data_IF_862350395867
#
_entry.id   IF_862350395867
#
_cell.length_a   1.000
_cell.length_b   1.000
_cell.length_c   1.000
_cell.angle_alpha   90.00
_cell.angle_beta   90.00
_cell.angle_gamma   90.00
#
_symmetry.space_group_name_H-M   'P 1'
#
loop_
_entity.id
_entity.type
_entity.pdbx_description
1 polymer ?
#
# COMPACT_ATOMS: atom_id res chain seq x y z
N UNK A 1 -4.75 -6.80 -4.66
CA UNK A 1 -3.50 -7.53 -5.64
C UNK A 1 -2.21 -7.20 -5.35
N UNK A 2 -1.56 -8.22 -5.18
CA UNK A 2 0.01 -8.32 -4.41
C UNK A 2 0.93 -8.53 -5.85
N UNK A 3 1.47 -7.96 -6.08
CA UNK A 3 2.67 -7.74 -6.73
C UNK A 3 4.49 -7.87 -6.45
N UNK A 4 4.71 -9.09 -7.09
CA UNK A 4 5.99 -9.25 -6.23
C UNK A 4 7.24 -8.63 -7.08
N UNK A 5 8.00 -7.54 -6.30
CA UNK A 5 9.21 -6.75 -7.07
C UNK A 5 10.75 -7.54 -7.46
N UNK A 6 10.35 -8.44 -6.60
CA UNK A 6 12.29 -9.34 -6.27
C UNK A 6 13.07 -9.41 -7.45
N UNK A 7 12.42 -9.36 -8.62
CA UNK A 7 13.49 -9.33 -9.61
C UNK A 7 13.52 -8.55 -10.57
N UNK A 8 12.54 -6.98 -10.11
CA UNK A 8 12.31 -5.69 -11.06
C UNK A 8 13.87 -4.90 -10.53
N UNK A 9 14.58 -4.78 -10.75
CA UNK A 9 15.93 -3.95 -10.45
C UNK A 9 15.69 -2.30 -10.73
N UNK A 10 14.85 -2.17 -12.07
CA UNK A 10 14.39 -0.75 -12.29
C UNK A 10 13.23 -0.95 -12.69
N UNK A 11 12.55 0.82 -12.70
CA UNK A 11 11.83 1.42 -13.63
C UNK A 11 11.87 2.59 -14.35
N UNK A 12 11.44 2.48 -15.60
CA UNK A 12 11.10 3.89 -16.56
C UNK A 12 9.96 4.71 -16.49
N UNK A 13 10.52 5.78 -16.85
CA UNK A 13 8.68 6.69 -16.93
C UNK A 13 7.16 5.69 -17.46
N UNK A 14 7.75 5.08 -18.33
CA UNK A 14 6.87 4.13 -19.19
C UNK A 14 5.96 3.47 -18.24
N UNK A 15 6.77 2.49 -17.32
CA UNK A 15 6.11 1.48 -16.27
C UNK A 15 5.58 2.40 -15.25
N UNK A 16 6.11 3.30 -14.59
CA UNK A 16 5.66 4.14 -13.70
C UNK A 16 4.18 4.65 -14.16
N UNK A 17 3.75 5.26 -15.40
CA UNK A 17 2.75 5.79 -15.93
C UNK A 17 2.05 4.15 -16.23
N UNK A 18 2.06 3.20 -16.61
CA UNK A 18 1.08 2.07 -16.26
C UNK A 18 1.25 1.51 -14.75
N UNK A 19 1.67 1.76 -14.21
CA UNK A 19 0.97 1.68 -12.51
C UNK A 19 0.23 2.60 -12.17
N UNK A 20 0.49 3.71 -12.38
CA UNK A 20 -0.70 4.62 -12.17
C UNK A 20 -2.05 4.25 -12.78
N UNK A 21 -2.03 3.95 -13.79
CA UNK A 21 -3.23 3.66 -15.04
C UNK A 21 -3.64 2.41 -14.28
N UNK A 22 -3.20 1.76 -13.60
CA UNK A 22 -3.10 0.36 -13.31
C UNK A 22 -3.49 0.33 -11.69
N UNK A 23 -3.81 1.32 -11.00
CA UNK A 23 -3.84 0.96 -9.62
C UNK A 23 -5.32 1.94 -9.63
N UNK A 24 -5.33 3.10 -10.65
CA UNK A 24 -6.67 3.35 -10.84
C UNK A 24 -8.37 2.19 -11.59
N UNK A 25 -7.55 1.24 -11.82
CA UNK A 25 -7.84 0.68 -13.15
C UNK A 25 -8.84 -0.50 -11.96
N UNK A 26 -7.73 -0.79 -11.10
CA UNK A 26 -8.05 -2.10 -10.06
C UNK A 26 -9.15 -1.08 -8.79
N UNK A 27 -8.72 0.10 -8.44
CA UNK A 27 -9.82 0.60 -7.31
C UNK A 27 -11.16 0.90 -8.40
N UNK A 28 -11.51 1.02 -9.00
CA UNK A 28 -12.51 0.90 -10.46
C UNK A 28 -13.06 -0.47 -10.10
N UNK A 29 -12.17 -1.57 -9.72
CA UNK A 29 -12.73 -2.66 -9.58
C UNK A 29 -13.18 -3.25 -8.60
N UNK A 30 -12.98 -2.28 -7.34
CA UNK A 30 -12.95 -3.05 -6.09
C UNK A 30 -11.85 -3.59 -5.80
N UNK A 31 -10.30 -3.24 -5.76
CA UNK A 31 -9.43 -3.70 -5.89
C UNK A 31 -8.28 -3.01 -5.41
N UNK A 32 -7.67 -3.60 -4.59
CA UNK A 32 -6.42 -2.22 -4.56
C UNK A 32 -4.73 -3.34 -4.86
N UNK A 33 -3.56 -2.05 -4.99
CA UNK A 33 -2.74 -2.33 -5.63
C UNK A 33 -1.71 -2.71 -4.41
N UNK A 34 -1.09 -3.76 -4.39
CA UNK A 34 0.14 -4.02 -3.27
C UNK A 34 1.16 -4.39 -3.97
N UNK A 35 2.21 -3.19 -3.36
CA UNK A 35 3.76 -3.79 -3.99
C UNK A 35 4.45 -4.70 -2.84
N UNK A 36 5.23 -6.00 -3.27
CA UNK A 36 5.58 -6.20 -1.88
C UNK A 36 7.84 -6.91 -2.87
N UNK A 37 8.32 -6.29 -2.15
CA UNK A 37 9.76 -6.30 -1.87
C UNK A 37 10.39 -5.40 -3.12
N UNK A 38 10.02 -4.49 -3.29
CA UNK A 38 10.42 -3.35 -4.27
C UNK A 38 11.81 -3.11 -3.73
N UNK A 39 12.74 -3.23 -4.95
CA UNK A 39 14.48 -2.96 -4.69
C UNK A 39 14.08 -1.10 -4.16
N UNK A 40 15.27 -0.03 -3.92
CA UNK A 40 15.34 0.81 -3.29
C UNK A 40 14.99 2.19 -4.02
N UNK A 41 15.71 1.76 -5.74
CA UNK A 41 15.89 2.09 -6.99
C UNK A 41 14.46 2.55 -7.61
N UNK A 42 13.38 0.98 -7.33
CA UNK A 42 12.02 1.58 -7.97
C UNK A 42 10.94 2.38 -6.76
N UNK A 43 11.40 1.96 -5.52
CA UNK A 43 10.67 3.14 -4.67
C UNK A 43 10.93 4.50 -4.70
N UNK A 44 12.45 4.70 -5.04
CA UNK A 44 12.57 6.13 -5.67
C UNK A 44 11.89 6.39 -6.18
N UNK A 45 12.08 6.21 -7.34
CA UNK A 45 11.54 6.75 -9.09
C UNK A 45 9.62 6.59 -8.65
N UNK A 46 8.90 5.65 -8.09
CA UNK A 46 7.85 5.90 -7.79
C UNK A 46 7.18 7.07 -6.88
N UNK A 47 8.01 7.46 -5.75
CA UNK A 47 7.89 8.25 -5.32
C UNK A 47 8.02 9.75 -5.96
N UNK A 48 9.20 10.01 -7.15
CA UNK A 48 9.37 10.85 -7.80
C UNK A 48 8.59 11.32 -8.48
N UNK A 49 7.82 10.35 -9.50
CA UNK A 49 6.63 10.14 -10.07
C UNK A 49 5.33 10.98 -9.65
N UNK A 50 5.41 10.54 -8.24
CA UNK A 50 4.11 11.03 -7.65
C UNK A 50 3.71 12.44 -6.90
N UNK A 51 3.49 12.92 -7.93
CA UNK A 51 3.16 14.38 -8.05
C UNK A 51 2.45 15.12 -6.61
N UNK A 52 1.65 13.99 -6.41
CA UNK A 52 0.46 14.07 -5.16
C UNK A 52 0.78 13.31 -3.63
N UNK A 53 2.09 12.85 -3.79
CA UNK A 53 2.99 12.04 -2.67
C UNK A 53 1.51 11.26 -2.09
N UNK A 54 0.57 10.41 -3.13
CA UNK A 54 -0.09 9.27 -3.02
C UNK A 54 -0.04 7.26 -3.23
N UNK A 55 1.91 7.76 -3.93
CA UNK A 55 2.32 6.37 -3.44
C UNK A 55 2.38 6.42 -1.86
N UNK A 56 0.78 5.54 -1.41
CA UNK A 56 0.61 4.93 -0.31
C UNK A 56 1.45 3.90 0.13
N UNK A 57 2.43 4.46 1.46
CA UNK A 57 3.28 4.21 1.75
C UNK A 57 3.01 2.39 2.24
N UNK A 58 1.85 2.61 2.51
CA UNK A 58 0.49 1.65 3.24
C UNK A 58 0.44 0.44 2.66
N UNK A 59 0.74 0.85 1.17
CA UNK A 59 0.85 -0.61 0.22
C UNK A 59 2.55 -1.15 -0.12
N UNK A 60 3.46 -0.55 0.38
CA UNK A 60 4.95 -0.62 0.22
C UNK A 60 5.19 -2.37 1.06
N UNK A 61 5.46 -3.21 1.02
CA UNK A 61 5.76 -4.25 2.43
C UNK A 61 7.19 -5.16 1.65
N UNK A 62 7.79 -5.77 2.48
CA UNK A 62 9.02 -6.45 2.51
C UNK A 62 8.92 -7.21 2.19
N UNK A 63 8.31 -7.91 2.52
CA UNK A 63 7.63 -9.71 2.26
C UNK A 63 6.17 -9.68 2.01
N UNK A 64 5.96 -10.79 1.15
CA UNK A 64 4.62 -11.01 0.77
C UNK A 64 3.60 -11.70 2.21
N UNK A 65 4.76 -12.25 3.28
CA UNK A 65 4.16 -12.33 4.62
C UNK A 65 2.92 -11.47 5.34
N UNK A 66 4.04 -10.34 5.51
CA UNK A 66 3.31 -8.79 5.79
C UNK A 66 2.32 -8.25 5.40
N UNK A 67 2.28 -8.23 3.77
CA UNK A 67 0.87 -7.88 3.04
C UNK A 67 0.11 -8.56 2.97
N UNK A 68 -0.25 -10.02 3.02
CA UNK A 68 -1.41 -11.12 3.39
C UNK A 68 -1.78 -10.19 5.11
N UNK A 69 -0.76 -10.22 5.68
CA UNK A 69 -1.26 -10.14 6.97
C UNK A 69 -2.31 -8.66 7.40
N UNK A 70 -1.35 -7.80 6.43
CA UNK A 70 -1.89 -6.39 6.76
C UNK A 70 -3.73 -6.45 5.82
N UNK A 71 -3.67 -7.06 4.86
CA UNK A 71 -4.70 -7.25 4.28
C UNK A 71 -5.74 -8.13 4.60
N UNK A 72 -5.91 -9.63 4.99
CA UNK A 72 -6.19 -9.91 6.19
C UNK A 72 -7.10 -9.26 7.54
N UNK A 73 -6.35 -9.15 8.30
CA UNK A 73 -6.78 -7.72 9.72
C UNK A 73 -7.56 -7.15 9.17
N UNK A 74 -7.66 -6.90 7.61
CA UNK A 74 -9.03 -5.35 6.93
C UNK A 74 -8.02 -4.31 7.36
N UNK A 75 -7.46 -3.81 6.29
CA UNK A 75 -6.62 -2.31 6.00
C UNK A 75 -7.34 -1.59 7.14
N UNK A 76 -6.52 -1.87 8.41
CA UNK A 76 -6.33 -0.15 9.22
C UNK A 76 -5.55 0.44 8.56
N UNK A 77 -5.56 1.58 7.90
CA UNK A 77 -4.69 2.45 7.55
C UNK A 77 -3.88 3.27 8.89
N UNK A 78 -2.52 2.47 9.28
CA UNK A 78 -1.87 2.98 10.00
C UNK A 78 -1.06 4.34 9.27
N UNK A 79 -1.03 5.31 10.30
CA UNK A 79 -0.46 6.94 10.00
C UNK A 79 0.92 6.14 9.87
N UNK A 80 1.33 7.13 8.94
CA UNK A 80 3.12 7.22 9.16
C UNK A 80 4.04 7.09 10.62
N UNK A 81 4.28 6.13 10.96
CA UNK A 81 5.16 5.94 12.39
C UNK A 81 6.00 6.84 11.66
N UNK A 82 6.54 8.23 12.17
CA UNK A 82 7.59 8.93 12.85
C UNK A 82 7.77 7.90 14.02
N UNK A 83 8.17 7.85 14.69
CA UNK A 83 8.38 7.26 16.13
C UNK A 83 7.45 8.45 17.00
N UNK A 84 6.88 7.32 17.52
CA UNK A 84 6.46 7.73 19.19
C UNK A 84 4.84 6.89 19.36
N UNK A 85 5.47 5.67 20.52
CA UNK A 85 3.83 5.30 21.32
C UNK A 85 2.77 6.05 21.22
N UNK A 86 1.92 4.62 21.59
CA UNK A 86 0.83 4.77 22.38
C UNK A 86 -0.67 4.19 22.16
N UNK A 87 -1.23 3.12 22.28
CA UNK A 87 -2.60 2.15 22.08
C UNK A 87 -3.55 3.35 22.60
N UNK A 88 -4.85 3.18 21.98
CA UNK A 88 -5.94 2.69 22.60
C UNK A 88 -7.09 1.94 21.58
N UNK A 89 -7.14 0.64 22.00
CA UNK A 89 -8.37 -0.26 22.28
C UNK A 89 -9.65 0.09 21.79
N UNK A 90 -10.09 -0.69 20.90
CA UNK A 90 -11.67 -1.34 21.13
C UNK A 90 -12.97 -1.10 21.86
N UNK A 91 -13.51 -0.27 21.22
CA UNK A 91 -15.23 -0.36 21.79
C UNK A 91 -16.31 -1.51 20.59
N UNK A 92 -15.79 -2.37 20.37
CA UNK A 92 -17.31 -3.21 20.45
C UNK A 92 -18.98 -2.50 20.19
N UNK A 93 -19.40 -3.35 19.01
CA UNK A 93 -21.15 -3.26 18.25
C UNK A 93 -22.38 -3.29 19.50
N UNK A 94 -23.59 -2.97 19.28
CA UNK A 94 -24.52 -3.04 19.17
C UNK A 94 -25.16 -2.43 20.46
N UNK A 95 -26.48 -2.02 20.68
CA UNK A 95 -27.55 -2.26 19.73
C UNK A 95 -28.79 -0.24 19.32
N UNK A 96 -29.26 -0.74 18.42
CA UNK A 96 -31.09 -0.37 18.42
C UNK A 96 -31.78 -0.07 20.09
N UNK A 97 -32.24 1.04 20.45
CA UNK A 97 -33.70 1.24 19.65
C UNK A 97 -34.03 2.91 20.56
N UNK A 98 -34.74 3.43 19.83
CA UNK A 98 -35.87 4.09 20.17
C UNK A 98 -35.63 5.07 21.30
#
# INVERSE_FOLDING_TARGET
MIFAFSAVSSIDTSGVSLFKELEVTLKMKGAELVLVNPLAEVIEKLKKADEANDVRTDYLFLTVEEAVAALSSGLKSQPPSTEEEEEEEEKHTLVTEC
#
